data_IF_478002770220
#
_entry.id   IF_478002770220
#
_cell.length_a   1.000
_cell.length_b   1.000
_cell.length_c   1.000
_cell.angle_alpha   90.00
_cell.angle_beta   90.00
_cell.angle_gamma   90.00
#
_symmetry.space_group_name_H-M   'P 1'
#
loop_
_entity.id
_entity.type
_entity.pdbx_description
1 polymer ?
#
# COMPACT_ATOMS: atom_id res chain seq x y z
N UNK A 1 7.88 9.43 -11.00
CA UNK A 1 7.68 8.71 -12.57
C UNK A 1 6.47 7.26 -12.05
N UNK A 2 5.21 7.67 -11.72
CA UNK A 2 4.26 6.75 -11.09
C UNK A 2 4.07 5.39 -12.32
N UNK A 3 4.32 4.63 -12.65
CA UNK A 3 3.81 3.51 -13.07
C UNK A 3 2.77 3.19 -13.75
N UNK A 4 1.97 4.08 -15.01
CA UNK A 4 0.85 3.36 -15.09
C UNK A 4 0.64 2.10 -16.09
N UNK A 5 -0.11 1.27 -15.72
CA UNK A 5 -0.82 0.28 -16.42
C UNK A 5 -1.45 0.86 -17.71
N UNK A 6 -1.39 0.19 -18.76
CA UNK A 6 -2.09 0.71 -20.29
C UNK A 6 -3.89 0.28 -19.67
N UNK A 7 -4.21 -0.23 -18.77
CA UNK A 7 -5.45 -1.10 -18.63
C UNK A 7 -5.71 -0.38 -17.21
N UNK A 8 -5.23 1.06 -16.46
CA UNK A 8 -6.10 1.54 -15.62
C UNK A 8 -6.16 0.69 -14.14
N UNK A 9 -5.03 -0.63 -14.26
CA UNK A 9 -5.24 -1.82 -13.05
C UNK A 9 -4.15 -1.88 -12.62
N UNK A 10 -4.23 -1.89 -10.89
CA UNK A 10 -3.01 -1.87 -10.19
C UNK A 10 -2.61 -3.69 -10.53
N UNK A 11 -1.60 -4.43 -11.31
CA UNK A 11 -1.14 -5.42 -11.37
C UNK A 11 -0.74 -5.57 -10.06
N UNK A 12 -0.86 -6.74 -9.13
CA UNK A 12 0.36 -7.43 -8.00
C UNK A 12 1.65 -6.80 -7.85
N UNK A 13 2.11 -7.24 -9.07
CA UNK A 13 3.66 -6.54 -9.31
C UNK A 13 3.56 -5.36 -9.04
N UNK A 14 2.62 -4.45 -9.57
CA UNK A 14 2.98 -2.82 -9.32
C UNK A 14 2.53 -2.60 -7.56
N UNK A 15 1.40 -3.21 -7.16
CA UNK A 15 1.45 -2.88 -6.00
C UNK A 15 2.67 -3.41 -5.06
N UNK A 16 3.32 -4.79 -5.37
CA UNK A 16 4.35 -4.98 -4.49
C UNK A 16 5.95 -4.17 -5.29
N UNK A 17 5.92 -3.48 -5.57
CA UNK A 17 6.87 -2.63 -6.23
C UNK A 17 6.68 -0.95 -5.74
N UNK A 18 5.66 -0.82 -5.67
CA UNK A 18 5.10 0.35 -4.80
C UNK A 18 4.91 0.65 -3.44
N UNK A 19 4.72 -0.53 -2.49
CA UNK A 19 5.47 -0.71 -0.93
C UNK A 19 6.76 -0.79 -0.93
N UNK A 20 7.60 -1.34 -1.64
CA UNK A 20 8.95 -0.74 -1.57
C UNK A 20 9.65 0.60 -2.19
N UNK A 21 8.79 1.07 -2.60
CA UNK A 21 8.59 2.84 -2.81
C UNK A 21 8.36 3.20 -2.04
N UNK A 22 6.91 3.23 -1.29
CA UNK A 22 6.35 3.96 -0.14
C UNK A 22 7.64 3.34 1.21
N UNK A 23 8.38 2.25 1.31
CA UNK A 23 9.07 1.87 2.62
C UNK A 23 10.39 2.57 2.53
N UNK A 24 10.87 2.79 1.57
CA UNK A 24 12.40 3.58 1.45
C UNK A 24 12.15 4.80 1.60
N UNK A 25 11.09 5.77 1.22
CA UNK A 25 11.01 7.13 1.22
C UNK A 25 10.23 7.41 2.05
N UNK A 26 9.82 7.05 3.05
CA UNK A 26 8.67 6.88 4.67
C UNK A 26 10.06 6.55 5.51
N UNK A 27 11.06 5.94 5.12
CA UNK A 27 12.08 5.46 6.52
C UNK A 27 12.67 6.38 7.74
N UNK A 28 13.00 6.95 6.74
CA UNK A 28 13.54 8.34 7.50
C UNK A 28 12.46 9.22 8.48
N UNK A 29 11.49 9.11 8.31
CA UNK A 29 10.37 9.89 8.30
C UNK A 29 9.90 9.58 9.93
N UNK A 30 10.24 8.05 9.96
CA UNK A 30 9.60 6.92 11.02
C UNK A 30 9.62 7.94 12.29
N UNK A 31 8.40 7.90 12.93
CA UNK A 31 8.09 8.18 14.71
C UNK A 31 7.41 7.04 15.24
N UNK A 32 8.50 6.11 16.07
CA UNK A 32 8.22 4.92 16.53
C UNK A 32 8.82 3.96 15.82
N UNK A 33 7.85 2.83 16.12
CA UNK A 33 8.76 1.70 15.71
C UNK A 33 7.50 0.98 14.20
N UNK A 34 6.26 1.70 14.51
CA UNK A 34 5.67 0.97 13.04
C UNK A 34 5.01 2.28 12.17
N UNK A 35 4.57 2.07 10.98
CA UNK A 35 4.22 2.77 9.96
C UNK A 35 3.13 2.76 9.42
N UNK A 36 1.89 3.33 9.26
CA UNK A 36 0.17 3.15 8.84
C UNK A 36 0.40 3.53 7.34
N UNK A 37 0.03 2.51 6.92
CA UNK A 37 -0.51 2.88 5.62
C UNK A 37 -2.35 2.28 4.76
N UNK A 38 -2.65 3.44 4.75
CA UNK A 38 -4.15 3.46 4.62
C UNK A 38 -4.66 3.38 3.03
N UNK A 39 -5.19 1.75 2.42
CA UNK A 39 -5.20 1.88 1.10
C UNK A 39 -7.01 2.04 0.58
N UNK A 40 -7.02 2.84 -0.12
CA UNK A 40 -8.61 2.90 -0.75
C UNK A 40 -8.99 1.30 -0.97
N UNK A 41 -10.66 1.48 -0.50
CA UNK A 41 -11.47 -0.16 -0.59
C UNK A 41 -11.39 -1.08 -1.79
N UNK A 42 -10.46 -0.85 -3.31
CA UNK A 42 -9.90 -1.21 -4.05
C UNK A 42 -8.72 -2.23 -3.88
N UNK A 43 -9.08 -2.57 -2.76
CA UNK A 43 -7.88 -3.59 -2.31
C UNK A 43 -7.75 -4.98 -2.53
N UNK A 44 -8.01 -5.22 -4.18
CA UNK A 44 -7.67 -6.48 -5.09
C UNK A 44 -6.74 -7.18 -5.22
N UNK A 45 -5.71 -6.47 -4.48
CA UNK A 45 -4.49 -7.32 -4.93
C UNK A 45 -3.36 -7.53 -3.51
N UNK A 46 -3.32 -7.64 -2.56
CA UNK A 46 -2.95 -7.86 -1.44
C UNK A 46 -2.79 -9.70 -2.12
N UNK A 47 -1.22 -9.61 -1.99
CA UNK A 47 -0.81 -11.06 -2.08
C UNK A 47 -0.17 -11.11 -1.12
N UNK A 48 0.10 -12.41 -0.95
CA UNK A 48 0.43 -12.96 0.93
C UNK A 48 2.05 -12.32 0.67
N UNK A 49 2.91 -12.01 -0.89
CA UNK A 49 4.18 -11.55 -0.69
C UNK A 49 4.31 -9.76 -0.18
N UNK A 50 3.23 -9.10 -0.81
CA UNK A 50 2.59 -8.15 -0.63
C UNK A 50 2.60 -7.52 1.57
N UNK A 51 1.75 -8.70 1.93
CA UNK A 51 1.37 -8.62 3.67
C UNK A 51 2.75 -9.01 4.17
N UNK A 52 3.46 -10.28 3.72
CA UNK A 52 5.04 -10.41 4.10
C UNK A 52 5.33 -9.34 4.42
N UNK A 53 6.06 -8.82 3.39
CA UNK A 53 6.94 -7.20 3.49
C UNK A 53 6.20 -6.37 4.18
N UNK A 54 5.22 -6.47 4.07
CA UNK A 54 4.72 -5.43 4.98
C UNK A 54 4.74 -5.85 7.00
N UNK A 55 4.30 -6.74 6.69
CA UNK A 55 4.71 -7.52 8.29
C UNK A 55 6.50 -7.47 8.64
N UNK A 56 6.86 -7.93 7.98
CA UNK A 56 8.39 -7.61 8.26
C UNK A 56 9.26 -6.51 8.39
N UNK A 57 8.78 -5.50 7.62
CA UNK A 57 9.10 -4.19 7.41
C UNK A 57 8.08 -3.11 8.52
N UNK A 58 7.23 -3.28 9.33
CA UNK A 58 6.27 -3.03 10.46
C UNK A 58 5.30 -2.16 10.14
N UNK A 59 5.35 -2.48 8.84
CA UNK A 59 4.03 -1.58 8.09
C UNK A 59 2.60 -2.03 8.37
N UNK A 60 1.61 -1.44 9.30
CA UNK A 60 0.42 -1.88 9.06
C UNK A 60 -0.44 -1.23 7.91
N UNK A 61 -1.46 -1.92 7.33
CA UNK A 61 -2.13 -2.25 6.17
C UNK A 61 -3.37 -1.81 6.70
N UNK A 62 -3.92 -0.27 6.64
CA UNK A 62 -5.88 -0.32 7.00
C UNK A 62 -6.30 -0.48 5.54
N UNK A 63 -7.44 -1.13 5.25
CA UNK A 63 -8.31 -0.83 3.99
C UNK A 63 -9.77 -0.19 4.15
N UNK A 64 -9.83 0.83 3.85
CA UNK A 64 -11.26 1.88 3.99
C UNK A 64 -11.92 0.85 3.01
N UNK A 65 -13.36 0.94 3.83
CA UNK A 65 -13.97 0.08 3.43
C UNK A 65 -15.19 0.23 2.17
N UNK A 66 -15.66 -0.18 1.34
CA UNK A 66 -15.87 0.32 -0.21
C UNK A 66 -16.94 1.10 0.83
N UNK A 67 -16.72 2.31 -0.81
CA UNK A 67 -18.38 3.59 -0.72
C UNK A 67 -17.51 4.31 0.64
N UNK A 68 -16.66 4.20 1.10
CA UNK A 68 -16.60 5.79 1.99
C UNK A 68 -16.51 7.17 1.25
N UNK A 69 -15.79 7.20 0.01
CA UNK A 69 -15.94 8.43 -0.87
C UNK A 69 -16.76 9.54 -0.31
N UNK A 70 -17.83 9.19 0.67
CA UNK A 70 -18.97 10.41 -0.32
C UNK A 70 -19.38 11.04 1.55
N UNK A 71 -18.36 10.97 2.55
CA UNK A 71 -19.20 11.54 3.23
C UNK A 71 -18.16 12.06 4.37
N UNK A 72 -17.28 12.60 3.66
CA UNK A 72 -15.87 13.77 4.98
C UNK A 72 -16.87 15.32 4.49
#
# INVERSE_FOLDING_TARGET
MLAVSDNGWTTDKLGFEWIKHFDNYTKSYIKGVYRLLILDGHSSHATPKFDQYCMENKIITLCMPSYTSHRL
#
